data_IF_529805552173
#
_entry.id   IF_529805552173
#
_cell.length_a   1.000
_cell.length_b   1.000
_cell.length_c   1.000
_cell.angle_alpha   90.00
_cell.angle_beta   90.00
_cell.angle_gamma   90.00
#
_symmetry.space_group_name_H-M   'P 1'
#
loop_
_entity.id
_entity.type
_entity.pdbx_description
1 polymer ?
#
# COMPACT_ATOMS: atom_id res chain seq x y z
N UNK A 1 6.16 -9.36 -21.76
CA UNK A 1 5.66 -8.48 -20.85
C UNK A 1 6.65 -8.32 -19.47
N UNK A 2 7.49 -8.07 -19.27
CA UNK A 2 8.46 -8.40 -18.18
C UNK A 2 7.82 -7.41 -16.82
N UNK A 3 7.88 -6.36 -17.24
CA UNK A 3 7.25 -5.53 -16.02
C UNK A 3 5.99 -6.28 -15.52
N UNK A 4 5.15 -6.77 -15.90
CA UNK A 4 3.40 -7.38 -16.02
C UNK A 4 4.08 -8.85 -14.97
N UNK A 5 4.88 -9.14 -15.48
CA UNK A 5 5.52 -10.42 -14.72
C UNK A 5 5.85 -10.57 -13.37
N UNK A 6 6.73 -9.55 -13.75
CA UNK A 6 7.86 -9.00 -12.44
C UNK A 6 6.93 -8.24 -11.04
N UNK A 7 5.61 -7.57 -11.70
CA UNK A 7 4.39 -7.01 -10.40
C UNK A 7 3.44 -7.87 -10.67
N UNK A 8 3.46 -9.22 -10.65
CA UNK A 8 2.48 -9.88 -10.25
C UNK A 8 0.39 -9.42 -11.13
N UNK A 9 1.24 -8.77 -12.40
CA UNK A 9 0.31 -8.47 -12.80
C UNK A 9 -0.35 -6.64 -12.95
N UNK A 10 -0.03 -6.47 -11.27
CA UNK A 10 -0.36 -5.06 -10.98
C UNK A 10 0.16 -3.72 -12.03
N UNK A 11 0.98 -4.37 -12.79
CA UNK A 11 1.80 -2.60 -13.59
C UNK A 11 1.91 -3.54 -14.99
N UNK A 12 0.53 -3.22 -15.74
CA UNK A 12 0.49 -3.87 -16.99
C UNK A 12 0.99 -3.09 -18.09
N UNK A 13 1.64 -1.64 -18.28
CA UNK A 13 2.38 -0.53 -18.90
C UNK A 13 2.86 0.60 -18.04
N UNK A 14 3.93 0.32 -18.74
CA UNK A 14 4.98 1.44 -18.27
C UNK A 14 4.81 2.60 -19.49
N UNK A 15 5.46 2.09 -20.38
CA UNK A 15 5.55 2.76 -21.89
C UNK A 15 4.06 2.49 -22.57
N UNK A 16 3.82 3.88 -23.10
CA UNK A 16 2.31 3.53 -24.29
C UNK A 16 2.33 3.62 -25.47
N UNK A 17 3.74 4.57 -25.62
CA UNK A 17 4.59 4.68 -27.03
C UNK A 17 5.63 5.21 -27.26
N UNK A 18 6.47 4.90 -28.01
CA UNK A 18 8.04 5.36 -28.19
C UNK A 18 7.66 6.55 -29.64
N UNK A 19 8.64 7.22 -29.90
CA UNK A 19 8.60 8.13 -30.82
C UNK A 19 10.17 7.73 -31.69
N UNK A 20 10.11 7.56 -32.71
CA UNK A 20 11.34 7.31 -33.84
C UNK A 20 12.71 7.47 -33.35
N UNK A 21 12.73 8.95 -32.71
CA UNK A 21 13.69 9.41 -32.30
C UNK A 21 14.33 8.92 -30.94
N UNK A 22 13.22 8.03 -30.09
CA UNK A 22 14.12 8.19 -28.79
C UNK A 22 15.23 6.78 -28.73
N UNK A 23 16.15 7.01 -28.18
CA UNK A 23 17.07 5.95 -28.43
C UNK A 23 17.65 5.22 -27.24
N UNK A 24 17.22 5.30 -25.97
CA UNK A 24 16.88 4.96 -24.87
C UNK A 24 16.17 5.15 -23.77
N UNK A 25 15.77 4.41 -22.88
CA UNK A 25 15.04 4.42 -21.98
C UNK A 25 15.21 3.63 -20.74
N UNK A 26 15.60 4.11 -19.97
CA UNK A 26 15.71 2.94 -18.41
C UNK A 26 14.42 3.57 -17.54
N UNK A 27 14.23 2.15 -17.47
CA UNK A 27 13.15 1.47 -16.34
C UNK A 27 13.22 1.07 -14.96
N UNK A 28 12.88 1.65 -14.40
CA UNK A 28 12.61 0.80 -12.57
C UNK A 28 11.27 0.32 -12.39
N UNK A 29 11.41 -0.57 -12.24
CA UNK A 29 9.64 -1.35 -11.40
C UNK A 29 10.16 -1.69 -9.98
N UNK A 30 9.50 -1.06 -9.01
CA UNK A 30 9.28 -1.83 -7.61
C UNK A 30 7.77 -2.66 -6.99
N UNK A 31 7.98 -3.51 -6.76
CA UNK A 31 6.29 -4.03 -6.30
C UNK A 31 7.27 -5.13 -5.07
N UNK A 32 5.88 -4.92 -4.10
CA UNK A 32 5.88 -5.14 -3.13
C UNK A 32 4.41 -6.28 -2.26
N UNK A 33 4.63 -7.10 -1.63
CA UNK A 33 3.99 -7.81 -1.59
C UNK A 33 4.01 -8.62 -0.33
N UNK A 34 3.98 -8.57 0.95
CA UNK A 34 4.18 -9.27 2.22
C UNK A 34 3.15 -9.32 3.26
N UNK A 35 2.52 -10.47 3.43
CA UNK A 35 1.85 -10.52 4.57
C UNK A 35 2.35 -9.96 5.63
N UNK A 36 1.41 -9.40 6.69
CA UNK A 36 1.81 -8.71 8.02
C UNK A 36 2.32 -9.93 8.93
N UNK A 37 3.10 -9.29 9.90
CA UNK A 37 3.97 -10.48 10.94
C UNK A 37 2.73 -10.85 11.57
N UNK A 38 1.64 -10.11 12.23
CA UNK A 38 0.75 -9.99 13.18
C UNK A 38 -0.75 -9.81 12.10
N UNK A 39 -0.95 -10.67 11.49
CA UNK A 39 -2.54 -10.83 10.62
C UNK A 39 -3.91 -9.94 10.98
N UNK A 40 -4.30 -9.08 10.40
CA UNK A 40 -5.94 -8.85 10.77
C UNK A 40 -6.68 -9.83 10.80
N UNK A 41 -7.78 -10.04 11.74
CA UNK A 41 -8.80 -11.21 11.44
C UNK A 41 -9.85 -10.86 10.55
N UNK A 42 -10.43 -11.70 9.60
CA UNK A 42 -11.47 -10.71 8.88
C UNK A 42 -12.60 -10.67 9.59
N UNK A 43 -12.87 -11.44 11.04
CA UNK A 43 -14.23 -11.27 11.36
C UNK A 43 -13.90 -9.97 12.12
N UNK A 44 -12.47 -9.15 12.33
CA UNK A 44 -12.71 -8.27 13.35
C UNK A 44 -12.84 -6.76 12.81
N UNK A 45 -12.75 -6.89 11.17
CA UNK A 45 -13.32 -5.85 10.66
C UNK A 45 -14.57 -5.59 10.24
N UNK A 46 -14.65 -4.32 10.44
CA UNK A 46 -16.41 -3.75 10.00
C UNK A 46 -16.63 -2.47 10.05
N UNK A 47 -17.80 -1.97 9.40
CA UNK A 47 -18.04 -0.48 8.52
C UNK A 47 -17.42 0.19 9.70
N UNK A 48 -16.93 1.27 9.47
CA UNK A 48 -16.63 2.82 10.15
C UNK A 48 -16.58 4.03 8.91
N UNK A 49 -16.03 4.98 10.22
CA UNK A 49 -16.12 5.98 9.19
C UNK A 49 -14.74 6.68 9.21
N UNK A 50 -14.04 6.86 7.73
CA UNK A 50 -12.82 7.29 7.63
C UNK A 50 -13.29 8.93 7.15
N UNK A 51 -12.50 10.14 7.61
CA UNK A 51 -12.57 11.38 7.15
C UNK A 51 -11.44 11.56 6.24
N UNK A 52 -11.83 12.21 4.98
CA UNK A 52 -11.11 12.65 3.62
C UNK A 52 -10.33 13.77 4.24
N UNK A 53 -9.37 13.85 3.63
CA UNK A 53 -8.46 15.39 3.25
C UNK A 53 -9.55 16.85 3.00
N UNK A 54 -10.29 16.37 2.63
CA UNK A 54 -11.60 17.43 2.21
C UNK A 54 -12.68 17.60 3.00
N UNK A 55 -12.21 17.06 4.78
CA UNK A 55 -13.11 16.82 5.91
C UNK A 55 -14.57 16.17 5.51
N UNK A 56 -15.09 15.64 4.37
CA UNK A 56 -15.95 14.67 4.21
C UNK A 56 -15.74 13.17 4.62
N UNK A 57 -16.56 13.04 5.77
CA UNK A 57 -16.85 11.15 5.89
C UNK A 57 -17.17 10.08 5.13
N UNK A 58 -16.73 8.95 4.83
CA UNK A 58 -16.83 7.96 3.87
C UNK A 58 -17.25 6.73 4.78
N UNK A 59 -17.88 5.78 4.80
CA UNK A 59 -17.82 4.42 5.08
C UNK A 59 -16.73 3.34 4.57
N UNK A 60 -15.98 2.85 5.46
CA UNK A 60 -14.94 2.04 4.67
C UNK A 60 -14.98 0.66 5.87
N UNK A 61 -14.54 -0.72 5.65
CA UNK A 61 -14.31 -1.75 5.52
C UNK A 61 -12.94 -1.51 6.84
N UNK A 62 -12.99 -1.04 8.08
CA UNK A 62 -11.83 -0.24 8.65
C UNK A 62 -11.82 -1.86 9.24
N UNK A 63 -10.12 -2.10 9.46
CA UNK A 63 -9.81 -3.34 9.80
C UNK A 63 -9.70 -3.34 11.29
N UNK A 64 -9.26 -4.37 12.38
CA UNK A 64 -9.12 -3.80 13.74
C UNK A 64 -8.17 -5.24 14.12
N UNK A 65 -7.27 -4.58 14.97
CA UNK A 65 -5.92 -5.62 15.61
C UNK A 65 -5.85 -4.83 17.09
N UNK A 66 -5.41 -5.56 18.12
CA UNK A 66 -4.98 -5.38 19.69
C UNK A 66 -3.65 -6.74 19.86
N UNK A 67 -2.90 -6.06 19.43
CA UNK A 67 -1.00 -6.47 19.86
C UNK A 67 -0.22 -5.09 20.17
N UNK A 68 1.00 -5.47 20.30
CA UNK A 68 2.00 -5.00 20.94
C UNK A 68 2.92 -4.77 19.63
N UNK A 69 2.45 -3.12 19.20
CA UNK A 69 3.38 -2.60 18.46
C UNK A 69 4.33 -1.75 18.87
N UNK A 70 5.10 -1.61 18.07
CA UNK A 70 6.46 0.18 18.37
C UNK A 70 5.61 1.05 18.29
N UNK A 71 5.65 2.38 18.64
CA UNK A 71 4.95 3.23 18.77
C UNK A 71 5.77 4.77 19.33
N UNK A 72 5.35 5.87 18.44
CA UNK A 72 6.01 6.90 19.14
C UNK A 72 5.00 8.21 18.85
N UNK A 73 4.68 8.99 19.64
CA UNK A 73 4.26 10.15 19.23
C UNK A 73 5.19 11.47 19.17
N UNK A 74 4.66 12.41 18.35
CA UNK A 74 4.95 13.94 18.33
C UNK A 74 4.12 14.63 18.92
N UNK A 75 4.23 15.83 18.66
CA UNK A 75 3.19 17.14 18.98
C UNK A 75 1.83 16.74 17.78
N UNK A 76 2.20 16.78 16.75
CA UNK A 76 1.53 16.37 15.27
C UNK A 76 1.37 15.02 14.76
N UNK A 77 1.49 14.03 15.24
CA UNK A 77 1.32 12.68 14.92
C UNK A 77 1.63 11.51 15.84
N UNK A 78 0.78 10.51 15.20
CA UNK A 78 1.36 9.54 16.03
C UNK A 78 1.38 8.22 15.07
N UNK A 79 2.74 7.81 15.41
CA UNK A 79 3.60 6.84 14.51
C UNK A 79 3.24 5.25 15.16
N UNK A 80 3.18 4.47 14.14
CA UNK A 80 2.87 2.89 14.53
C UNK A 80 3.80 2.26 13.67
N UNK A 81 4.64 0.96 14.01
CA UNK A 81 5.31 0.23 13.24
C UNK A 81 4.78 -0.78 13.08
N UNK A 82 4.19 -1.52 12.23
CA UNK A 82 3.55 -2.48 11.41
C UNK A 82 4.74 -3.68 11.19
N UNK A 83 5.32 -4.31 11.58
CA UNK A 83 6.51 -5.58 10.96
C UNK A 83 5.47 -6.68 9.55
N UNK A 84 6.11 -6.59 8.93
CA UNK A 84 5.63 -7.63 7.58
C UNK A 84 6.49 -9.29 7.94
N UNK A 85 5.49 -10.15 7.32
CA UNK A 85 6.46 -11.19 8.09
C UNK A 85 7.27 -11.97 7.41
N UNK A 86 8.34 -12.69 7.93
CA UNK A 86 10.22 -12.63 7.33
C UNK A 86 9.89 -13.74 6.40
#
# INVERSE_FOLDING_TARGET
DWIKEKTEGKITKVIESLKRDERLILVNTVYFKQPWKEPFKEFQTKDDKFTKTDGKEIQCKMMNISHGFGYVTSDDAIFVSMPFKD
#
